data_IF_207305267597
#
_entry.id   IF_207305267597
#
_cell.length_a   1.000
_cell.length_b   1.000
_cell.length_c   1.000
_cell.angle_alpha   90.00
_cell.angle_beta   90.00
_cell.angle_gamma   90.00
#
_symmetry.space_group_name_H-M   'P 1'
#
loop_
_entity.id
_entity.type
_entity.pdbx_description
1 polymer ?
#
# COMPACT_ATOMS: atom_id res chain seq x y z
N UNK A 1 10.67 4.36 -2.43
CA UNK A 1 10.66 4.46 -1.12
C UNK A 1 11.43 5.29 -0.41
N UNK A 2 10.89 5.99 0.61
CA UNK A 2 11.83 6.84 1.64
C UNK A 2 11.09 6.49 2.73
N UNK A 3 12.21 6.22 3.76
CA UNK A 3 12.23 5.95 5.58
C UNK A 3 12.76 6.71 6.23
N UNK A 4 11.44 7.13 7.24
CA UNK A 4 11.84 7.54 8.36
C UNK A 4 12.80 7.31 9.50
N UNK A 5 13.09 6.30 9.35
CA UNK A 5 13.98 5.16 10.43
C UNK A 5 13.50 6.06 11.78
N UNK A 6 14.19 5.97 12.67
CA UNK A 6 13.99 6.55 13.96
C UNK A 6 13.65 7.60 14.22
N UNK A 7 13.17 8.37 13.64
CA UNK A 7 12.32 9.79 13.43
C UNK A 7 11.18 9.84 14.55
N UNK A 8 10.81 11.43 15.17
CA UNK A 8 10.82 12.40 15.68
C UNK A 8 8.98 12.71 15.01
N UNK A 9 7.86 12.75 15.41
CA UNK A 9 6.35 12.79 14.46
C UNK A 9 6.81 14.05 13.23
N UNK A 10 7.40 15.25 14.12
CA UNK A 10 7.49 16.15 13.26
C UNK A 10 8.49 15.70 12.22
N UNK A 11 9.77 15.45 12.34
CA UNK A 11 10.38 14.70 10.90
C UNK A 11 9.06 14.13 10.14
N UNK A 12 8.60 13.25 10.57
CA UNK A 12 8.30 12.33 9.91
C UNK A 12 6.69 12.93 9.19
N UNK A 13 6.31 14.21 9.34
CA UNK A 13 5.35 14.69 9.02
C UNK A 13 6.18 15.45 7.96
N UNK A 14 6.91 15.54 8.48
CA UNK A 14 7.71 16.39 6.72
C UNK A 14 8.05 15.57 5.87
N UNK A 15 8.70 14.48 6.06
CA UNK A 15 8.66 13.12 5.10
C UNK A 15 7.44 13.12 4.10
N UNK A 16 6.33 12.70 4.87
CA UNK A 16 5.11 12.88 4.00
C UNK A 16 4.67 13.95 3.56
N UNK A 17 4.82 14.66 4.06
CA UNK A 17 4.78 15.72 3.40
C UNK A 17 5.20 15.98 2.13
N UNK A 18 6.74 15.90 1.86
CA UNK A 18 7.51 15.47 0.64
C UNK A 18 7.04 14.65 -0.35
N UNK A 19 6.76 13.51 0.27
CA UNK A 19 5.90 12.13 -0.45
C UNK A 19 4.37 12.57 -1.37
N UNK A 20 3.95 13.73 -0.34
CA UNK A 20 2.64 13.88 -0.98
C UNK A 20 2.93 15.07 -2.08
N UNK A 21 3.99 16.35 -2.08
CA UNK A 21 4.61 16.97 -2.92
C UNK A 21 5.15 16.38 -4.16
N UNK A 22 5.74 15.24 -3.69
CA UNK A 22 6.66 14.38 -5.07
C UNK A 22 5.53 13.62 -5.97
N UNK A 23 4.32 12.85 -5.28
CA UNK A 23 3.44 11.55 -5.69
C UNK A 23 4.36 10.56 -6.62
N UNK A 24 5.54 10.68 -6.20
CA UNK A 24 6.55 9.30 -7.16
C UNK A 24 6.89 8.27 -6.51
N UNK A 25 6.46 8.54 -5.16
CA UNK A 25 7.41 7.50 -3.68
C UNK A 25 6.44 7.31 -2.48
N UNK A 26 6.07 6.42 -1.89
CA UNK A 26 5.49 6.15 -0.34
C UNK A 26 6.61 6.59 0.69
N UNK A 27 6.28 7.15 1.77
CA UNK A 27 6.90 7.05 2.71
C UNK A 27 6.39 6.13 4.24
N UNK A 28 7.79 5.17 4.17
CA UNK A 28 7.58 4.33 5.54
C UNK A 28 8.05 4.84 7.04
N UNK A 29 6.80 4.98 7.61
CA UNK A 29 7.04 5.51 8.94
C UNK A 29 6.71 4.59 10.19
N UNK A 30 7.37 4.51 11.42
CA UNK A 30 7.43 3.67 12.90
C UNK A 30 7.12 5.08 13.53
N UNK A 31 5.75 4.54 14.73
CA UNK A 31 6.24 5.36 16.10
C UNK A 31 7.41 5.73 16.55
N UNK A 32 7.70 6.37 17.57
CA UNK A 32 8.41 6.69 18.20
C UNK A 32 9.05 5.99 19.05
N UNK A 33 10.37 5.61 19.70
CA UNK A 33 10.83 4.10 20.44
C UNK A 33 10.19 4.43 21.71
N UNK A 34 9.72 5.52 22.12
CA UNK A 34 9.58 6.17 23.70
C UNK A 34 7.98 5.30 23.56
N UNK A 35 7.06 5.57 22.34
CA UNK A 35 5.67 5.12 22.35
C UNK A 35 5.22 3.58 22.27
N UNK A 36 6.91 2.51 22.06
CA UNK A 36 6.78 0.97 21.61
C UNK A 36 7.69 0.39 23.04
N UNK A 37 8.85 0.68 23.16
CA UNK A 37 10.06 0.72 23.77
C UNK A 37 9.65 0.46 25.26
N UNK A 38 9.97 -0.74 26.14
CA UNK A 38 9.42 -0.77 27.84
C UNK A 38 8.62 -0.90 28.05
N UNK A 39 7.45 -0.82 27.41
CA UNK A 39 6.01 -1.00 27.61
C UNK A 39 5.27 -2.11 28.22
N UNK A 40 5.24 -2.59 28.74
CA UNK A 40 5.28 -4.30 29.46
C UNK A 40 3.47 -4.19 29.08
N UNK A 41 2.44 -3.52 29.02
CA UNK A 41 1.29 -3.82 29.06
C UNK A 41 0.93 -3.41 27.23
N UNK A 42 0.57 -4.65 26.41
CA UNK A 42 -0.10 -4.49 25.39
C UNK A 42 -1.01 -3.47 24.97
N UNK A 43 -2.09 -3.43 26.08
CA UNK A 43 -3.33 -2.55 25.76
C UNK A 43 -2.98 -0.63 25.62
N UNK A 44 -1.36 -0.43 26.84
CA UNK A 44 -1.26 0.73 26.90
C UNK A 44 -0.15 0.87 25.46
N UNK A 45 0.55 0.07 25.35
CA UNK A 45 1.38 -0.33 24.10
C UNK A 45 0.62 0.57 22.33
N UNK A 46 -0.18 -0.24 22.42
CA UNK A 46 -1.46 -0.18 21.37
C UNK A 46 -1.99 1.49 21.19
N UNK A 47 -2.59 1.38 23.34
CA UNK A 47 -2.94 2.85 22.85
C UNK A 47 -2.00 4.16 22.94
N UNK A 48 -0.54 4.21 23.00
CA UNK A 48 0.37 4.84 22.71
C UNK A 48 0.50 5.00 21.11
N UNK A 49 0.79 3.92 19.71
CA UNK A 49 0.76 3.84 18.77
C UNK A 49 -0.40 4.44 17.96
N UNK A 50 -1.52 4.16 18.52
CA UNK A 50 -2.83 4.71 18.45
C UNK A 50 -2.62 6.55 18.78
N UNK A 51 -2.13 7.32 19.89
CA UNK A 51 -1.66 8.69 20.05
C UNK A 51 -0.96 9.20 19.17
N UNK A 52 0.25 8.48 19.22
CA UNK A 52 1.28 8.59 17.89
C UNK A 52 0.68 9.05 16.66
N UNK A 53 -0.07 8.29 15.83
CA UNK A 53 -0.70 8.45 14.84
C UNK A 53 -2.00 9.45 14.91
N UNK A 54 -2.93 9.83 15.60
CA UNK A 54 -3.88 10.45 15.85
C UNK A 54 -3.31 12.01 16.09
N UNK A 55 -2.59 11.89 17.61
CA UNK A 55 -2.39 13.02 18.08
C UNK A 55 -0.65 13.97 17.61
N UNK A 56 -0.05 13.16 17.56
CA UNK A 56 1.12 13.66 16.74
C UNK A 56 1.54 13.47 15.75
N UNK A 57 1.36 12.65 15.18
CA UNK A 57 1.93 12.67 13.56
C UNK A 57 0.44 13.07 13.14
N UNK A 58 -0.85 13.22 13.37
CA UNK A 58 -1.87 13.56 12.40
C UNK A 58 -1.80 14.07 11.25
N UNK A 59 -1.51 13.01 10.33
CA UNK A 59 -1.00 13.47 8.70
C UNK A 59 -2.07 12.08 8.43
N UNK A 60 -2.59 12.72 6.87
CA UNK A 60 -4.06 11.43 6.38
C UNK A 60 -3.34 11.80 4.77
N UNK A 61 -2.42 10.86 4.38
CA UNK A 61 -1.38 10.96 3.08
C UNK A 61 -2.03 9.12 2.91
N UNK A 62 -1.98 8.93 1.03
CA UNK A 62 -2.49 7.78 0.64
C UNK A 62 -0.52 7.42 0.26
N UNK A 63 0.48 8.61 0.16
CA UNK A 63 1.41 8.40 0.00
C UNK A 63 2.71 7.62 1.04
N UNK A 64 1.94 7.68 2.37
CA UNK A 64 2.48 7.46 3.42
C UNK A 64 1.88 5.65 3.60
N UNK A 65 2.55 5.01 4.62
CA UNK A 65 2.55 3.61 5.00
C UNK A 65 3.02 3.58 6.80
N UNK A 66 2.33 3.59 7.69
CA UNK A 66 2.52 3.34 8.95
C UNK A 66 2.87 1.87 9.42
N UNK A 67 3.76 1.60 10.29
CA UNK A 67 3.81 0.06 10.93
C UNK A 67 3.51 -0.07 12.71
N UNK A 68 3.41 -0.66 12.99
CA UNK A 68 2.93 -0.45 14.51
C UNK A 68 4.17 -0.74 15.67
N UNK A 69 5.16 -0.65 15.37
CA UNK A 69 6.53 -0.03 16.35
C UNK A 69 8.01 -0.77 15.82
N UNK A 70 8.47 -1.64 16.85
CA UNK A 70 9.99 -1.79 16.46
C UNK A 70 10.00 -3.26 16.97
N UNK A 71 11.30 -3.78 16.27
CA UNK A 71 11.83 -5.43 16.83
C UNK A 71 13.23 -5.19 17.32
N UNK A 72 13.24 -6.04 18.26
CA UNK A 72 14.73 -6.25 18.62
C UNK A 72 14.97 -7.20 17.70
N UNK A 73 16.87 -6.95 17.62
CA UNK A 73 17.53 -7.63 16.36
C UNK A 73 18.37 -7.57 16.31
N UNK A 74 19.34 -8.95 16.26
CA UNK A 74 21.19 -9.07 16.34
C UNK A 74 22.00 -7.73 15.24
N UNK A 75 22.60 -6.86 15.59
CA UNK A 75 23.56 -6.44 14.88
C UNK A 75 24.37 -7.14 14.43
N UNK A 76 25.23 -7.89 13.42
CA UNK A 76 26.47 -8.76 13.22
C UNK A 76 27.46 -7.84 13.52
N UNK A 77 27.65 -6.53 12.92
CA UNK A 77 28.48 -5.98 13.00
C UNK A 77 28.99 -5.55 14.53
N UNK A 78 28.21 -5.34 15.53
CA UNK A 78 28.58 -4.18 16.69
C UNK A 78 28.58 -5.51 17.91
N UNK A 79 27.90 -6.57 17.84
CA UNK A 79 27.79 -8.15 18.28
C UNK A 79 26.90 -7.88 19.38
N UNK A 80 25.79 -6.98 19.45
CA UNK A 80 24.96 -6.31 20.15
C UNK A 80 23.66 -6.82 19.63
N UNK A 81 22.70 -7.09 20.61
CA UNK A 81 21.04 -6.68 19.97
C UNK A 81 20.83 -5.28 20.15
N UNK A 82 19.70 -4.66 19.50
CA UNK A 82 19.23 -3.39 19.50
C UNK A 82 17.52 -3.29 18.94
N UNK A 83 17.39 -2.16 19.27
CA UNK A 83 16.14 -1.71 18.91
C UNK A 83 15.96 -1.40 17.69
N UNK A 84 15.21 -1.89 16.15
CA UNK A 84 15.05 -1.07 15.44
C UNK A 84 13.69 -0.86 14.87
N UNK A 85 13.48 0.14 14.27
CA UNK A 85 12.22 0.83 13.97
C UNK A 85 11.75 -0.23 12.80
N UNK A 86 10.02 -0.71 12.55
CA UNK A 86 10.36 -1.63 11.64
C UNK A 86 9.42 -0.75 10.13
N UNK A 87 10.15 -0.02 10.03
CA UNK A 87 9.71 0.81 8.55
C UNK A 87 10.54 0.67 7.35
N UNK A 88 11.82 0.05 8.08
CA UNK A 88 13.14 -0.49 6.93
C UNK A 88 12.46 -1.81 6.30
N UNK A 89 12.33 -2.57 7.41
CA UNK A 89 11.27 -3.80 7.10
C UNK A 89 10.47 -4.05 6.06
N UNK A 90 9.15 -3.03 6.20
CA UNK A 90 8.27 -2.49 5.40
C UNK A 90 8.72 -2.34 4.13
N UNK A 91 9.91 -1.70 3.71
CA UNK A 91 10.14 -0.85 2.50
C UNK A 91 10.83 -2.50 1.80
N UNK A 92 11.57 -2.96 2.75
CA UNK A 92 12.71 -4.46 2.14
C UNK A 92 11.03 -5.55 2.02
N UNK A 93 9.82 -5.29 2.67
CA UNK A 93 8.88 -6.19 2.18
C UNK A 93 8.21 -5.90 0.56
N UNK A 94 7.85 -4.64 0.27
CA UNK A 94 7.66 -4.20 -0.84
C UNK A 94 8.63 -4.63 -2.21
N UNK A 95 9.80 -3.86 -1.65
CA UNK A 95 10.81 -4.43 -2.70
C UNK A 95 11.18 -5.51 -2.92
N UNK A 96 10.87 -6.55 -2.17
CA UNK A 96 11.09 -8.20 -2.45
C UNK A 96 10.05 -8.47 -2.95
N UNK A 97 8.77 -7.97 -2.81
CA UNK A 97 7.72 -8.23 -3.49
C UNK A 97 7.37 -8.12 -4.89
N UNK A 98 8.25 -6.81 -5.26
CA UNK A 98 8.61 -6.04 -6.25
C UNK A 98 9.83 -6.75 -7.50
N UNK A 99 10.23 -7.83 -6.68
CA UNK A 99 11.24 -8.56 -7.35
C UNK A 99 10.52 -10.02 -7.58
N UNK A 100 9.81 -10.60 -6.82
CA UNK A 100 8.86 -11.79 -6.97
C UNK A 100 7.60 -11.90 -7.46
N UNK A 101 6.71 -10.94 -7.78
CA UNK A 101 5.74 -10.16 -8.42
C UNK A 101 5.74 -9.20 -8.54
N UNK A 102 4.74 -7.88 -8.56
CA UNK A 102 4.64 -7.33 -9.03
C UNK A 102 4.29 -5.72 -8.24
N UNK A 103 4.08 -4.87 -8.24
CA UNK A 103 4.50 -3.64 -7.28
C UNK A 103 2.84 -3.51 -6.85
N UNK A 104 1.82 -4.18 -7.56
CA UNK A 104 0.52 -4.01 -7.11
C UNK A 104 -0.36 -5.54 -6.55
N UNK A 105 0.87 -6.14 -6.36
CA UNK A 105 0.44 -7.28 -5.07
C UNK A 105 0.85 -6.40 -3.48
N UNK A 106 -0.37 -6.87 -3.00
CA UNK A 106 0.07 -7.05 -1.74
C UNK A 106 1.34 -7.18 -0.90
N UNK A 107 2.12 -6.83 0.01
CA UNK A 107 3.01 -6.85 0.64
C UNK A 107 2.87 -7.89 1.74
N UNK A 108 1.89 -7.74 2.69
CA UNK A 108 0.78 -8.22 4.21
C UNK A 108 0.73 -9.64 3.50
N UNK A 109 0.89 -10.36 4.85
CA UNK A 109 0.38 -11.67 4.92
C UNK A 109 1.13 -12.99 4.80
N UNK A 110 0.91 -14.18 4.92
CA UNK A 110 1.57 -15.11 5.42
C UNK A 110 2.88 -15.91 4.08
N UNK A 111 2.16 -15.24 3.06
CA UNK A 111 3.37 -15.77 1.43
C UNK A 111 4.18 -14.88 1.77
N UNK A 112 4.17 -13.49 1.69
CA UNK A 112 4.92 -12.36 0.98
C UNK A 112 5.52 -11.34 2.35
N UNK A 113 4.67 -11.22 3.49
CA UNK A 113 4.39 -10.07 4.95
C UNK A 113 5.68 -10.60 5.66
N UNK A 114 6.78 -11.85 5.39
CA UNK A 114 7.44 -12.73 7.01
C UNK A 114 8.56 -11.70 7.08
N UNK A 115 8.80 -10.81 7.92
CA UNK A 115 9.79 -10.03 8.60
C UNK A 115 11.32 -11.38 9.29
N UNK A 116 11.88 -11.21 8.64
CA UNK A 116 13.70 -12.27 9.44
C UNK A 116 13.70 -11.59 10.48
N UNK A 117 14.96 -11.49 11.08
CA UNK A 117 15.78 -11.32 12.21
C UNK A 117 15.22 -10.57 12.98
N UNK A 118 13.70 -10.86 13.71
CA UNK A 118 13.38 -11.23 14.38
C UNK A 118 13.51 -11.42 15.80
N UNK A 119 14.13 -10.81 16.83
CA UNK A 119 14.12 -11.67 18.21
C UNK A 119 12.51 -11.39 18.97
N UNK A 120 12.39 -10.48 19.00
CA UNK A 120 11.00 -10.13 19.34
C UNK A 120 10.79 -8.92 19.05
N UNK A 121 9.05 -8.65 18.96
CA UNK A 121 8.65 -7.07 19.07
C UNK A 121 8.87 -6.32 20.08
N UNK A 122 8.35 -5.02 20.05
CA UNK A 122 8.18 -4.53 21.22
C UNK A 122 6.92 -4.00 21.68
N UNK A 123 5.63 -4.28 20.57
CA UNK A 123 4.13 -4.73 20.56
C UNK A 123 3.80 -5.46 19.44
N UNK A 124 3.61 -7.00 20.32
CA UNK A 124 3.35 -8.04 19.84
C UNK A 124 1.28 -7.95 19.52
N UNK A 125 0.92 -7.01 18.65
CA UNK A 125 -0.91 -7.37 19.05
C UNK A 125 -1.17 -8.61 18.72
N UNK A 126 -1.25 -9.65 18.94
CA UNK A 126 -1.58 -11.27 18.89
C UNK A 126 -3.03 -11.43 19.18
N UNK A 127 -4.23 -10.60 20.05
CA UNK A 127 -5.19 -10.58 20.01
C UNK A 127 -5.74 -9.85 18.95
N UNK A 128 -7.02 -10.48 18.39
CA UNK A 128 -7.75 -9.98 17.62
C UNK A 128 -7.90 -8.30 17.89
N UNK A 129 -8.29 -8.14 18.60
CA UNK A 129 -9.66 -6.83 18.71
C UNK A 129 -8.35 -5.65 19.01
N UNK A 130 -6.90 -6.04 18.91
CA UNK A 130 -6.16 -5.18 19.33
C UNK A 130 -5.44 -4.68 17.68
N UNK A 131 -5.32 -5.99 17.03
CA UNK A 131 -5.13 -5.89 15.60
C UNK A 131 -6.03 -5.04 14.93
N UNK A 132 -7.24 -5.70 14.94
CA UNK A 132 -8.24 -4.53 14.69
C UNK A 132 -8.62 -2.76 14.74
N UNK A 133 -8.02 -2.11 15.97
CA UNK A 133 -8.27 -1.20 16.66
C UNK A 133 -6.77 -0.46 16.29
N UNK A 134 -5.83 -1.30 16.08
CA UNK A 134 -4.55 -0.56 15.36
C UNK A 134 -5.04 -0.21 13.64
N UNK A 135 -5.56 -1.55 12.90
CA UNK A 135 -6.34 -1.37 12.10
C UNK A 135 -7.03 -0.61 11.08
N UNK A 136 -8.02 0.09 12.21
CA UNK A 136 -8.95 1.08 12.16
C UNK A 136 -8.05 2.57 12.08
N UNK A 137 -7.26 2.42 12.82
CA UNK A 137 -6.48 4.19 12.49
C UNK A 137 -5.76 4.03 11.57
N UNK A 138 -5.78 3.09 10.58
CA UNK A 138 -4.62 2.85 9.37
C UNK A 138 -3.13 2.63 10.01
N UNK A 139 -2.94 1.95 10.59
CA UNK A 139 -1.87 1.67 11.39
C UNK A 139 -1.56 -0.11 11.01
N UNK A 140 -0.46 -0.88 10.36
CA UNK A 140 -0.52 -1.85 9.63
C UNK A 140 -0.21 -2.69 11.08
N UNK A 141 -0.51 -3.72 11.86
CA UNK A 141 0.10 -4.76 12.73
C UNK A 141 1.07 -5.52 12.27
N UNK A 142 1.84 -5.73 12.92
CA UNK A 142 3.35 -6.27 12.37
C UNK A 142 3.05 -7.61 13.64
N UNK A 143 3.11 -8.62 13.78
CA UNK A 143 2.54 -9.52 15.01
C UNK A 143 3.22 -11.11 14.55
N UNK A 144 3.79 -11.81 15.61
CA UNK A 144 4.70 -12.93 15.75
C UNK A 144 3.70 -14.14 16.26
N UNK A 145 3.45 -14.69 14.69
CA UNK A 145 2.43 -15.16 15.39
C UNK A 145 3.24 -17.07 15.69
N UNK A 146 2.48 -18.06 16.32
CA UNK A 146 3.69 -19.33 16.88
C UNK A 146 3.04 -20.47 15.71
N UNK A 147 4.67 -20.44 15.29
CA UNK A 147 4.71 -21.34 14.30
C UNK A 147 4.57 -20.94 13.08
N UNK A 148 4.26 -19.47 12.73
CA UNK A 148 4.47 -18.65 11.24
C UNK A 148 5.65 -17.91 11.07
N UNK A 149 5.98 -17.47 12.54
CA UNK A 149 6.91 -16.35 12.68
C UNK A 149 6.60 -15.06 12.59
N UNK A 150 7.08 -13.68 12.78
CA UNK A 150 6.77 -12.33 12.24
C UNK A 150 6.28 -12.10 11.13
N UNK A 151 5.21 -11.27 10.60
CA UNK A 151 4.68 -11.13 10.02
C UNK A 151 4.30 -9.83 9.27
N UNK A 152 3.81 -9.06 9.02
CA UNK A 152 3.05 -7.72 8.38
C UNK A 152 1.52 -8.11 8.24
N UNK A 153 0.69 -7.73 9.26
CA UNK A 153 -1.15 -8.24 8.57
C UNK A 153 -1.44 -7.19 8.38
N UNK A 154 -1.33 -6.07 7.59
CA UNK A 154 -1.98 -4.98 7.21
C UNK A 154 -1.27 -4.16 5.66
N UNK A 155 -2.36 -3.44 5.20
CA UNK A 155 -2.03 -3.23 3.86
C UNK A 155 -2.60 -1.69 3.42
N UNK A 156 -2.99 -0.91 4.59
CA UNK A 156 -3.01 0.05 5.01
C UNK A 156 -2.40 0.94 4.10
N UNK A 157 -2.71 2.27 3.65
CA UNK A 157 -2.02 3.77 3.80
C UNK A 157 -2.18 4.29 5.15
N UNK A 158 -1.74 5.51 4.98
CA UNK A 158 -2.53 6.41 6.12
C UNK A 158 -3.47 7.63 5.52
N UNK A 159 -4.08 7.01 4.51
CA UNK A 159 -5.58 7.42 4.46
C UNK A 159 -6.31 7.30 5.46
N UNK A 160 -6.96 8.74 6.07
CA UNK A 160 -8.48 8.73 6.75
C UNK A 160 -9.79 8.32 6.22
N UNK A 161 -9.36 9.00 4.54
CA UNK A 161 -10.91 8.73 4.00
C UNK A 161 -10.94 7.62 3.72
N UNK A 162 -11.91 6.42 3.00
CA UNK A 162 -12.11 5.22 2.49
C UNK A 162 -12.03 5.64 0.86
N UNK A 163 -11.44 5.37 0.41
CA UNK A 163 -11.04 5.31 -1.50
C UNK A 163 -10.41 3.98 -1.39
N UNK A 164 -10.49 4.20 -3.10
CA UNK A 164 -9.16 3.32 -3.55
C UNK A 164 -7.51 2.91 -3.71
N UNK A 165 -7.31 4.34 -2.99
CA UNK A 165 -5.83 4.50 -2.40
C UNK A 165 -5.84 4.41 -1.10
N UNK A 166 -6.94 3.69 0.19
CA UNK A 166 -5.92 3.41 1.19
C UNK A 166 -5.62 2.01 1.12
N UNK A 167 -4.89 1.67 0.07
CA UNK A 167 -4.39 0.10 0.17
C UNK A 167 -2.72 0.81 -0.51
N UNK A 168 -2.30 -0.14 -0.16
CA UNK A 168 -0.59 0.87 -0.28
C UNK A 168 -0.35 -0.02 -1.84
N UNK A 169 -0.93 -1.13 -2.35
CA UNK A 169 -0.55 -2.21 -3.11
C UNK A 169 -1.17 -1.42 -4.47
N UNK A 170 -2.32 -0.83 -4.35
CA UNK A 170 -3.57 0.18 -5.32
C UNK A 170 -2.25 1.35 -5.51
N UNK A 171 -1.61 2.42 -4.19
CA UNK A 171 -0.94 3.37 -4.56
C UNK A 171 -0.01 3.03 -5.50
N UNK A 172 0.76 2.14 -5.02
CA UNK A 172 2.02 1.49 -5.78
C UNK A 172 1.70 1.45 -7.00
N UNK A 173 0.87 0.47 -7.80
CA UNK A 173 -0.08 0.25 -8.87
C UNK A 173 0.00 1.48 -9.85
N UNK A 174 -0.24 2.79 -9.38
CA UNK A 174 -0.52 3.87 -9.51
C UNK A 174 0.57 4.48 -9.93
N UNK A 175 1.94 4.26 -8.69
CA UNK A 175 3.09 5.06 -8.87
C UNK A 175 3.75 4.53 -10.18
N UNK A 176 3.32 3.73 -10.38
CA UNK A 176 3.97 2.72 -11.63
C UNK A 176 3.77 3.38 -12.99
N UNK A 177 2.49 2.88 -12.83
CA UNK A 177 1.36 3.54 -14.25
C UNK A 177 1.80 4.62 -14.50
N UNK A 178 1.73 5.94 -13.81
CA UNK A 178 2.44 7.31 -13.68
C UNK A 178 3.61 7.38 -14.58
N UNK A 179 4.25 6.73 -13.85
CA UNK A 179 5.91 7.12 -14.39
C UNK A 179 5.94 6.56 -15.58
N UNK A 180 5.48 5.47 -15.86
CA UNK A 180 5.57 4.56 -16.84
C UNK A 180 5.00 5.62 -18.41
N UNK A 181 3.43 5.99 -17.95
CA UNK A 181 2.65 6.79 -19.03
C UNK A 181 3.66 8.06 -19.47
N UNK A 182 4.31 8.91 -18.10
CA UNK A 182 4.32 10.30 -17.92
C UNK A 182 5.62 10.15 -18.96
N UNK A 183 7.07 8.89 -19.13
CA UNK A 183 7.84 8.59 -19.35
C UNK A 183 7.47 8.68 -20.81
N UNK A 184 6.48 7.45 -21.04
CA UNK A 184 6.28 7.33 -23.16
C UNK A 184 5.37 8.44 -23.52
N UNK A 185 5.05 9.73 -22.68
CA UNK A 185 4.38 10.42 -23.53
C UNK A 185 5.65 11.82 -23.69
N UNK A 186 6.25 11.67 -22.95
CA UNK A 186 7.64 12.96 -23.50
C UNK A 186 7.79 12.66 -24.89
N UNK A 187 7.63 11.86 -25.93
CA UNK A 187 7.87 11.47 -27.10
C UNK A 187 6.66 11.78 -27.88
N UNK A 188 5.72 12.75 -27.34
CA UNK A 188 4.69 13.05 -28.24
C UNK A 188 4.82 14.68 -27.43
N UNK A 189 5.64 15.58 -27.07
CA UNK A 189 5.57 16.62 -26.78
C UNK A 189 6.42 17.79 -27.90
N UNK A 190 5.82 18.55 -28.66
CA UNK A 190 6.07 18.74 -29.85
C UNK A 190 5.86 18.62 -31.10
N UNK A 191 4.87 17.42 -30.90
CA UNK A 191 4.25 16.81 -31.87
C UNK A 191 2.90 17.63 -32.43
N UNK A 192 2.17 17.18 -33.71
CA UNK A 192 1.01 18.06 -33.85
C UNK A 192 -0.09 17.29 -32.81
N UNK A 193 -0.87 18.26 -32.51
CA UNK A 193 -2.11 17.49 -31.76
C UNK A 193 -3.37 17.32 -33.03
N UNK A 194 -3.12 16.65 -33.46
CA UNK A 194 -4.26 16.10 -34.43
C UNK A 194 -4.62 14.57 -33.92
N UNK A 195 -5.45 14.06 -34.86
CA UNK A 195 -6.54 12.78 -34.52
C UNK A 195 -5.50 11.87 -34.74
N UNK A 196 -4.45 12.24 -35.91
CA UNK A 196 -3.72 11.05 -35.63
C UNK A 196 -2.34 10.31 -34.69
N UNK A 197 -2.04 11.69 -34.03
CA UNK A 197 -1.16 11.34 -33.15
C UNK A 197 -1.77 11.25 -31.53
N UNK A 198 -3.38 11.81 -31.82
CA UNK A 198 -3.58 11.20 -30.10
C UNK A 198 -4.43 9.54 -30.55
N UNK A 199 -4.69 9.09 -31.25
CA UNK A 199 -4.97 7.63 -31.75
C UNK A 199 -3.15 6.74 -31.92
N UNK A 200 -2.52 7.34 -32.36
CA UNK A 200 -1.03 6.58 -31.80
C UNK A 200 -0.55 6.65 -30.60
N UNK A 201 -1.02 7.87 -29.91
CA UNK A 201 -0.94 7.71 -28.03
C UNK A 201 -1.68 6.69 -27.57
N UNK A 202 -2.91 6.72 -28.08
CA UNK A 202 -3.73 5.73 -27.52
C UNK A 202 -3.66 4.32 -27.50
N UNK A 203 -2.99 4.27 -28.97
CA UNK A 203 -2.28 2.78 -29.29
C UNK A 203 -0.87 2.19 -28.19
N UNK A 204 -0.40 3.20 -28.11
CA UNK A 204 1.06 3.16 -27.31
C UNK A 204 0.30 2.74 -25.96
N UNK A 205 -0.87 3.06 -25.64
CA UNK A 205 -0.58 2.95 -23.70
C UNK A 205 -1.23 1.77 -24.13
N UNK A 206 -2.69 1.49 -24.57
CA UNK A 206 -3.41 0.60 -24.58
C UNK A 206 -3.13 -0.78 -24.32
N UNK A 207 -1.61 -1.62 -24.84
CA UNK A 207 -0.67 -2.83 -24.44
C UNK A 207 -0.64 -3.18 -23.60
N UNK A 208 0.32 -1.84 -23.00
CA UNK A 208 0.75 -1.25 -21.75
C UNK A 208 -0.05 -2.20 -20.41
N UNK A 209 -1.55 -1.36 -20.40
CA UNK A 209 -2.46 -1.47 -19.35
C UNK A 209 -3.07 -3.04 -19.34
N UNK A 210 -3.27 -3.34 -20.98
CA UNK A 210 -3.51 -5.07 -21.14
C UNK A 210 -2.44 -6.10 -20.92
N UNK A 211 -1.26 -5.03 -20.66
CA UNK A 211 -0.43 -6.19 -20.19
C UNK A 211 -0.39 -6.22 -18.80
N UNK A 212 -0.87 -5.14 -17.64
CA UNK A 212 -0.94 -5.15 -16.45
C UNK A 212 -2.18 -5.45 -16.05
N UNK A 213 -3.12 -5.71 -16.87
CA UNK A 213 -4.37 -6.44 -16.50
C UNK A 213 -4.19 -7.66 -16.98
N UNK A 214 -4.03 -8.41 -17.33
CA UNK A 214 -3.27 -9.55 -17.68
C UNK A 214 -2.59 -10.05 -16.39
N UNK A 215 -1.70 -9.33 -16.03
CA UNK A 215 -0.61 -9.54 -14.48
C UNK A 215 -1.34 -9.34 -13.21
N UNK A 216 -2.78 -8.86 -13.29
CA UNK A 216 -3.95 -8.91 -12.47
C UNK A 216 -3.72 -7.74 -11.61
N UNK A 217 -3.32 -6.68 -12.34
CA UNK A 217 -2.89 -5.44 -11.38
C UNK A 217 -4.26 -4.51 -11.66
N UNK A 218 -5.41 -4.80 -12.40
CA UNK A 218 -6.10 -4.33 -12.80
C UNK A 218 -7.13 -4.90 -13.58
N UNK A 219 -8.55 -4.59 -13.16
CA UNK A 219 -9.81 -5.79 -13.62
C UNK A 219 -10.13 -4.54 -15.15
N UNK A 220 -10.37 -3.68 -14.98
CA UNK A 220 -10.60 -2.85 -16.23
C UNK A 220 -10.04 -1.70 -16.57
N UNK A 221 -9.75 -0.71 -17.63
CA UNK A 221 -9.29 0.23 -17.94
C UNK A 221 -9.81 0.78 -19.24
N UNK A 222 -9.99 2.47 -18.94
CA UNK A 222 -10.44 2.90 -20.69
C UNK A 222 -9.58 4.07 -20.65
N UNK A 223 -8.90 4.40 -22.08
CA UNK A 223 -8.43 5.32 -22.80
C UNK A 223 -8.93 6.43 -23.00
N UNK A 224 -9.51 7.58 -23.04
CA UNK A 224 -9.98 8.86 -23.68
C UNK A 224 -9.02 9.32 -24.09
N UNK A 225 -8.90 9.58 -25.48
CA UNK A 225 -7.62 10.92 -26.09
C UNK A 225 -8.61 10.87 -27.37
N UNK A 226 -9.78 11.44 -27.64
CA UNK A 226 -10.39 11.80 -28.44
C UNK A 226 -10.59 13.57 -28.39
N UNK A 227 -11.46 13.89 -29.87
CA UNK A 227 -12.10 15.38 -29.66
C UNK A 227 -13.03 15.75 -28.71
N UNK A 228 -13.60 14.63 -27.81
CA UNK A 228 -14.49 14.73 -26.91
C UNK A 228 -13.77 15.47 -25.92
N UNK A 229 -12.44 15.00 -25.31
CA UNK A 229 -11.20 15.95 -24.44
C UNK A 229 -10.59 16.66 -25.09
N UNK A 230 -10.20 16.63 -26.14
CA UNK A 230 -9.21 17.86 -26.87
C UNK A 230 -9.97 18.90 -27.42
N UNK A 231 -10.87 19.95 -27.11
CA UNK A 231 -12.20 20.72 -27.82
C UNK A 231 -10.79 21.40 -28.58
N UNK A 232 -11.47 22.41 -29.70
CA UNK A 232 -10.71 23.19 -30.15
C UNK A 232 -9.58 24.47 -29.70
N UNK A 233 -10.54 24.61 -28.13
CA UNK A 233 -10.00 25.58 -27.17
C UNK A 233 -8.60 24.66 -26.35
N UNK A 234 -8.80 23.55 -26.06
CA UNK A 234 -7.45 22.96 -25.47
C UNK A 234 -6.44 22.83 -26.78
N UNK A 235 -7.04 22.49 -27.77
CA UNK A 235 -6.17 22.71 -29.07
C UNK A 235 -5.31 23.70 -29.24
N UNK A 236 -6.15 24.86 -29.04
CA UNK A 236 -5.60 26.41 -29.69
C UNK A 236 -4.77 26.66 -28.45
N UNK A 237 -4.78 26.15 -27.47
CA UNK A 237 -4.50 26.49 -26.21
C UNK A 237 -2.75 25.26 -25.62
N UNK A 238 -2.24 25.03 -27.01
CA UNK A 238 -1.02 23.98 -27.11
C UNK A 238 -1.37 22.75 -26.39
N UNK A 239 -2.52 22.24 -25.87
CA UNK A 239 -2.61 21.31 -24.67
C UNK A 239 -3.30 19.82 -25.24
N UNK A 240 -2.42 19.40 -24.98
CA UNK A 240 -2.90 18.14 -25.04
C UNK A 240 -3.32 16.86 -23.82
N UNK A 241 -4.75 16.46 -23.78
CA UNK A 241 -5.29 15.90 -22.51
C UNK A 241 -5.25 14.35 -23.23
N UNK A 242 -5.00 13.21 -22.74
CA UNK A 242 -5.63 12.02 -22.22
C UNK A 242 -6.23 12.11 -20.83
N UNK A 243 -7.81 11.04 -20.99
CA UNK A 243 -7.84 10.84 -19.66
C UNK A 243 -7.85 9.10 -19.68
N UNK A 244 -7.43 8.81 -18.47
CA UNK A 244 -6.92 7.05 -18.31
C UNK A 244 -8.00 6.58 -16.96
N UNK A 245 -8.80 6.44 -17.15
CA UNK A 245 -9.76 5.10 -16.08
C UNK A 245 -9.38 3.99 -15.85
N UNK A 246 -9.04 3.46 -14.66
CA UNK A 246 -8.26 2.34 -14.47
C UNK A 246 -9.24 1.75 -12.93
N UNK A 247 -9.32 0.41 -13.14
CA UNK A 247 -10.61 -0.13 -11.55
C UNK A 247 -8.91 -1.24 -11.42
N UNK A 248 -8.71 -0.54 -9.97
CA UNK A 248 -7.45 -1.46 -9.24
C UNK A 248 -7.94 -2.95 -9.16
N UNK A 249 -7.37 -4.24 -9.19
CA UNK A 249 -7.53 -4.78 -8.57
C UNK A 249 -7.50 -4.83 -6.97
N UNK A 250 -8.04 -5.68 -6.01
CA UNK A 250 -8.26 -4.87 -4.14
C UNK A 250 -7.96 -6.46 -3.90
N UNK A 251 -7.13 -6.23 -2.90
CA UNK A 251 -6.68 -7.44 -1.97
C UNK A 251 -8.05 -7.90 -1.23
N UNK A 252 -7.93 -9.19 -0.34
CA UNK A 252 -8.42 -10.08 0.36
C UNK A 252 -8.16 -9.32 1.46
N UNK A 253 -9.46 -9.03 2.81
CA UNK A 253 -8.49 -8.79 3.79
C UNK A 253 -9.93 -9.17 4.81
N UNK A 254 -10.82 -10.00 4.41
CA UNK A 254 -11.48 -10.60 5.32
C UNK A 254 -12.26 -11.92 4.52
N UNK A 255 -12.15 -12.95 5.37
CA UNK A 255 -12.49 -14.04 4.57
C UNK A 255 -13.74 -14.74 5.74
N UNK A 256 -14.97 -14.93 4.66
CA UNK A 256 -16.14 -15.24 5.72
C UNK A 256 -16.21 -16.79 4.80
N UNK A 257 -16.14 -17.97 5.87
CA UNK A 257 -16.66 -19.23 5.88
C UNK A 257 -17.67 -19.84 6.34
N UNK A 258 -18.95 -20.19 5.56
CA UNK A 258 -19.99 -20.36 6.13
C UNK A 258 -20.21 -21.53 5.88
N UNK A 259 -20.45 -22.25 6.85
CA UNK A 259 -20.23 -24.01 6.77
C UNK A 259 -21.93 -24.08 7.21
N UNK A 260 -22.31 -24.28 6.29
CA UNK A 260 -24.27 -25.41 6.39
C UNK A 260 -24.06 -27.29 6.44
N UNK A 261 -23.92 -27.48 8.00
CA UNK A 261 -24.80 -28.89 7.82
C UNK A 261 -25.26 -29.26 6.87
N UNK A 262 -25.63 -30.12 5.87
CA UNK A 262 -27.15 -30.68 5.65
C UNK A 262 -27.80 -31.99 6.22
N UNK A 263 -28.91 -32.30 6.16
CA UNK A 263 -28.75 -34.17 6.84
C UNK A 263 -29.46 -34.80 5.58
N UNK A 264 -28.67 -36.31 5.88
CA UNK A 264 -28.36 -36.90 4.89
C UNK A 264 -29.75 -37.19 3.92
N UNK A 265 -29.56 -36.83 2.34
CA UNK A 265 -30.34 -37.31 1.70
C UNK A 265 -31.20 -36.11 1.08
N UNK A 266 -30.96 -34.53 1.47
CA UNK A 266 -30.79 -33.27 0.78
C UNK A 266 -29.78 -33.19 -0.05
N UNK A 267 -31.07 -32.87 -1.36
CA UNK A 267 -29.76 -32.15 -2.49
C UNK A 267 -29.44 -30.95 -2.40
N UNK A 268 -27.85 -30.56 -2.12
CA UNK A 268 -26.88 -29.64 -2.44
C UNK A 268 -27.36 -28.16 -3.21
N UNK A 269 -28.21 -28.28 -4.39
CA UNK A 269 -28.89 -27.54 -4.82
C UNK A 269 -29.68 -26.80 -4.61
N UNK A 270 -30.76 -27.91 -3.33
CA UNK A 270 -32.36 -26.87 -2.52
C UNK A 270 -31.15 -26.02 -1.46
N UNK A 271 -29.95 -26.11 -0.94
CA UNK A 271 -29.49 -25.77 0.15
C UNK A 271 -28.91 -24.48 -0.01
N UNK A 272 -28.41 -24.56 -1.33
CA UNK A 272 -27.32 -23.24 -2.11
C UNK A 272 -28.31 -22.19 -2.83
N UNK A 273 -29.68 -22.15 -2.97
CA UNK A 273 -30.78 -21.39 -2.88
C UNK A 273 -30.38 -21.07 -4.76
N UNK A 274 -29.82 -22.39 -5.45
CA UNK A 274 -29.60 -22.08 -6.98
C UNK A 274 -30.78 -22.60 -7.58
#
# INVERSE_FOLDING_TARGET
LILTGAASAGLAGNVIDIADARKDCVAFVSPEEADCVGVTNLTTGVSNVKDYRNTQLNKSSSYAFMDSGWKYQYDRHNDTLRWVPLNGDMAGLCARTDNVNDPWFSPAGFNRGQIRGVVKLAINPTPEAQRDDLYMDSINPVVAFPGEGTVLFGDKTLQSKGSAFDRINVRRLFIVMEKAISTASKFQLFEQNDSFTRAMFKNMIEPFLRDIQGRRGITDFKVVCDDTNNTSEIVDANKFVADIFVKPTRSINFIQLNFVAARSGVDFNEIAGV
#
